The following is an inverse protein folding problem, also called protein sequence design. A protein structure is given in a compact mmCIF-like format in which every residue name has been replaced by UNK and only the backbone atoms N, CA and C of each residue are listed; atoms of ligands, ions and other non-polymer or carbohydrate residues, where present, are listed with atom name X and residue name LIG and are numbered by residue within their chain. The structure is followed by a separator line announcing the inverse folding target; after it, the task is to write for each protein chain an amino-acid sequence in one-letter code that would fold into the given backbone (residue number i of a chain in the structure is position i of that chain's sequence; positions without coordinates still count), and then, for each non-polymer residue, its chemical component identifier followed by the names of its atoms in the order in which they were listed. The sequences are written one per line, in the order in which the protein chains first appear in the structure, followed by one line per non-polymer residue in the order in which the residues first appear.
data_IF_464460946417
#
_entry.id   IF_464460946417
#
_cell.length_a   1.000
_cell.length_b   1.000
_cell.length_c   1.000
_cell.angle_alpha   90.00
_cell.angle_beta   90.00
_cell.angle_gamma   90.00
#
_symmetry.space_group_name_H-M   'P 1'
#
loop_
_entity.id
_entity.type
_entity.pdbx_description
1 polymer ?
#
# COMPACT_ATOMS: atom_id res chain seq x y z
N UNK A 1 -26.37 17.74 13.60
CA UNK A 1 -26.08 18.34 12.09
C UNK A 1 -25.74 16.88 11.72
N UNK A 2 -26.39 16.84 10.56
CA UNK A 2 -25.76 15.42 9.60
C UNK A 2 -24.39 15.50 9.36
N UNK A 3 -23.78 14.29 9.32
CA UNK A 3 -22.16 13.98 9.01
C UNK A 3 -22.34 14.54 7.98
N UNK A 4 -21.57 15.05 7.35
CA UNK A 4 -21.12 15.52 5.81
C UNK A 4 -20.71 13.94 5.11
N UNK A 5 -21.73 13.60 4.22
CA UNK A 5 -21.42 13.10 3.28
C UNK A 5 -19.94 12.11 2.51
N UNK A 6 -19.85 11.38 3.03
CA UNK A 6 -18.11 11.38 2.69
C UNK A 6 -17.81 11.23 1.29
N UNK A 7 -17.24 12.08 0.63
CA UNK A 7 -16.93 12.17 -0.96
C UNK A 7 -16.98 10.81 -1.39
N UNK A 8 -17.83 10.52 -2.50
CA UNK A 8 -17.27 8.82 -3.64
C UNK A 8 -15.62 9.11 -3.99
N UNK A 9 -15.19 8.48 -3.63
CA UNK A 9 -13.20 8.46 -4.11
C UNK A 9 -13.50 8.39 -5.89
N UNK A 10 -12.85 8.62 -6.39
CA UNK A 10 -12.71 8.92 -7.95
C UNK A 10 -11.53 7.61 -8.19
N UNK A 11 -11.64 7.48 -9.01
CA UNK A 11 -10.59 6.36 -9.89
C UNK A 11 -10.94 6.51 -11.37
N UNK A 12 -9.65 6.01 -12.29
CA UNK A 12 -9.92 5.78 -13.83
C UNK A 12 -10.70 4.76 -13.66
N UNK A 13 -11.33 4.94 -15.03
CA UNK A 13 -11.99 3.83 -15.84
C UNK A 13 -11.39 2.59 -15.57
N UNK A 14 -11.86 1.52 -15.05
CA UNK A 14 -11.58 -0.41 -15.07
C UNK A 14 -10.21 -0.10 -13.58
N UNK A 15 -9.91 0.65 -13.34
CA UNK A 15 -8.71 0.70 -12.53
C UNK A 15 -8.58 -0.35 -11.33
N UNK A 16 -10.16 -0.43 -10.64
CA UNK A 16 -10.32 -1.78 -9.71
C UNK A 16 -9.74 -2.97 -10.23
N UNK A 17 -10.73 -3.44 -11.39
CA UNK A 17 -10.32 -4.60 -12.21
C UNK A 17 -8.79 -4.70 -12.51
N UNK A 18 -8.36 -3.80 -13.19
CA UNK A 18 -6.94 -3.42 -13.58
C UNK A 18 -5.98 -4.37 -12.02
N UNK A 19 -6.56 -3.54 -11.01
CA UNK A 19 -5.44 -3.66 -9.91
C UNK A 19 -5.88 -5.12 -9.01
N UNK A 20 -7.16 -5.57 -9.22
CA UNK A 20 -6.99 -7.26 -8.78
C UNK A 20 -6.43 -7.74 -9.89
N UNK A 21 -6.13 -7.88 -11.63
CA UNK A 21 -5.78 -8.81 -12.38
C UNK A 21 -3.79 -8.22 -12.17
N UNK A 22 -3.79 -7.46 -12.01
CA UNK A 22 -2.01 -6.87 -11.41
C UNK A 22 -1.76 -7.14 -10.41
N UNK A 23 -2.27 -7.68 -9.58
CA UNK A 23 -2.07 -7.90 -8.00
C UNK A 23 -1.70 -9.59 -8.19
N UNK A 24 -3.03 -10.06 -8.86
CA UNK A 24 -2.57 -11.51 -9.56
C UNK A 24 -1.14 -12.19 -10.54
N UNK A 25 -0.96 -11.20 -10.99
CA UNK A 25 0.11 -10.95 -12.44
C UNK A 25 1.54 -10.94 -11.58
N UNK A 26 1.41 -10.23 -10.44
CA UNK A 26 2.25 -10.26 -9.80
C UNK A 26 2.80 -11.11 -9.26
N UNK A 27 2.09 -11.92 -8.16
CA UNK A 27 2.43 -13.02 -7.46
C UNK A 27 2.62 -14.09 -8.63
N UNK A 28 2.43 -14.79 -10.14
CA UNK A 28 2.88 -15.77 -10.81
C UNK A 28 4.07 -15.44 -11.51
N UNK A 29 4.10 -13.80 -11.78
CA UNK A 29 5.89 -13.72 -12.16
C UNK A 29 6.52 -13.42 -10.57
N UNK A 30 6.22 -13.66 -9.85
CA UNK A 30 6.96 -14.18 -8.67
C UNK A 30 6.99 -15.46 -7.90
N UNK A 31 6.52 -16.38 -9.19
CA UNK A 31 6.02 -18.35 -8.44
C UNK A 31 5.03 -18.12 -7.36
N UNK A 32 4.17 -17.16 -6.73
CA UNK A 32 3.38 -17.44 -6.14
C UNK A 32 2.25 -18.15 -6.66
N UNK A 33 1.32 -18.33 -5.52
CA UNK A 33 -0.57 -18.58 -5.95
C UNK A 33 -1.11 -17.11 -5.89
N UNK A 34 -2.17 -17.32 -6.16
CA UNK A 34 -2.60 -15.86 -6.24
C UNK A 34 -3.33 -15.53 -5.10
N UNK A 35 -3.60 -16.79 -3.88
CA UNK A 35 -4.01 -16.44 -2.83
C UNK A 35 -2.52 -16.50 -1.79
N UNK A 36 -1.52 -16.55 -2.27
CA UNK A 36 0.01 -16.82 -1.22
C UNK A 36 -0.41 -15.14 -0.65
N UNK A 37 0.40 -15.01 0.74
CA UNK A 37 1.02 -13.80 1.10
C UNK A 37 1.75 -12.93 -0.23
N UNK A 38 2.53 -11.69 -0.29
CA UNK A 38 3.08 -10.96 -0.76
C UNK A 38 4.09 -10.19 0.20
N UNK A 39 5.25 -10.20 0.26
CA UNK A 39 6.09 -9.52 1.03
C UNK A 39 6.28 -8.05 0.38
N UNK A 40 5.91 -7.23 0.76
CA UNK A 40 6.46 -5.33 0.37
C UNK A 40 8.09 -5.73 0.04
N UNK A 41 8.81 -6.25 1.15
CA UNK A 41 10.10 -5.92 1.03
C UNK A 41 10.73 -6.74 -0.33
N UNK A 42 10.05 -7.91 -0.35
CA UNK A 42 10.54 -8.94 -1.32
C UNK A 42 10.31 -8.19 -2.90
N UNK A 43 8.88 -8.02 -2.95
CA UNK A 43 8.40 -6.97 -4.43
C UNK A 43 9.59 -5.76 -4.59
N UNK A 44 9.76 -5.79 -3.78
CA UNK A 44 10.87 -3.83 -4.03
C UNK A 44 11.82 -4.74 -4.99
N UNK A 45 12.69 -5.46 -3.81
CA UNK A 45 13.89 -6.61 -4.19
C UNK A 45 13.90 -7.17 -5.57
N UNK A 46 12.38 -7.77 -6.00
CA UNK A 46 12.37 -8.44 -7.31
C UNK A 46 12.11 -7.10 -8.53
N UNK A 47 11.30 -6.06 -8.11
CA UNK A 47 11.63 -4.58 -8.70
C UNK A 47 12.82 -4.21 -8.91
N UNK A 48 13.00 -4.35 -8.29
CA UNK A 48 15.02 -3.95 -7.61
C UNK A 48 14.58 -2.19 -7.47
N UNK A 49 13.59 -2.28 -6.62
CA UNK A 49 13.46 -0.96 -6.11
C UNK A 49 14.39 -0.58 -4.90
N UNK A 50 15.06 0.36 -4.61
CA UNK A 50 15.81 0.10 -3.09
C UNK A 50 14.56 0.55 -2.33
N UNK A 51 15.01 0.07 -0.88
CA UNK A 51 14.29 0.68 0.12
C UNK A 51 15.57 0.75 1.33
N UNK A 52 15.13 2.05 1.50
CA UNK A 52 16.33 2.83 2.58
C UNK A 52 15.41 3.39 3.79
N UNK A 53 15.81 3.09 5.54
CA UNK A 53 15.55 3.93 6.34
C UNK A 53 16.28 5.56 6.38
N UNK A 54 15.59 5.83 7.07
CA UNK A 54 16.26 7.76 7.91
C UNK A 54 18.23 7.56 7.81
N UNK A 55 18.53 6.58 8.53
CA UNK A 55 19.59 5.82 8.74
C UNK A 55 20.75 5.84 7.87
N UNK A 56 20.25 4.94 6.82
CA UNK A 56 20.79 5.27 5.35
C UNK A 56 21.03 5.88 4.56
N UNK A 57 20.57 7.16 5.34
CA UNK A 57 20.86 8.37 4.18
C UNK A 57 21.83 8.56 4.64
N UNK A 58 22.94 9.46 3.67
CA UNK A 58 24.33 9.56 4.12
C UNK A 58 24.48 11.27 4.21
N UNK A 59 25.21 11.47 5.64
CA UNK A 59 25.12 12.67 6.02
C UNK A 59 23.94 13.20 6.47
N UNK A 60 23.11 12.86 7.12
CA UNK A 60 22.00 12.97 8.05
C UNK A 60 22.21 13.59 8.79
N UNK A 61 21.45 14.97 9.43
CA UNK A 61 22.14 15.53 10.37
C UNK A 61 21.55 14.44 11.37
N UNK A 62 22.02 14.58 12.80
CA UNK A 62 21.44 13.90 14.27
C UNK A 62 19.80 14.45 14.62
N UNK A 63 19.90 15.50 14.47
CA UNK A 63 18.27 16.58 14.87
C UNK A 63 17.43 16.04 14.07
N UNK A 64 17.51 15.62 12.68
CA UNK A 64 16.51 15.48 11.21
C UNK A 64 16.55 13.92 11.64
N UNK A 65 17.29 13.09 12.14
CA UNK A 65 17.17 11.60 12.21
C UNK A 65 16.37 11.61 13.90
N UNK A 66 16.45 12.24 14.77
CA UNK A 66 15.83 12.10 16.34
C UNK A 66 14.33 13.03 15.60
N UNK A 67 14.05 13.49 14.97
CA UNK A 67 12.93 14.30 14.45
C UNK A 67 12.56 13.25 13.66
N UNK A 68 12.93 11.96 12.58
CA UNK A 68 12.35 11.45 12.11
C UNK A 68 11.68 10.15 12.47
N UNK A 69 12.73 9.39 13.49
CA UNK A 69 12.68 8.24 14.30
C UNK A 69 12.30 8.44 15.71
N UNK A 70 12.10 9.52 16.30
CA UNK A 70 11.76 9.59 17.40
C UNK A 70 11.17 10.71 17.85
N UNK A 71 10.81 11.88 17.79
CA UNK A 71 9.63 13.43 18.08
C UNK A 71 8.72 13.16 17.03
N UNK A 72 9.14 13.22 15.57
CA UNK A 72 7.89 13.33 14.55
C UNK A 72 7.98 12.12 14.06
N UNK A 73 8.44 10.62 14.89
CA UNK A 73 8.08 9.34 14.25
C UNK A 73 6.47 9.17 13.82
N UNK A 74 5.64 9.74 14.73
CA UNK A 74 4.32 9.34 13.72
C UNK A 74 3.55 10.21 12.44
N UNK A 75 4.56 11.52 12.09
CA UNK A 75 4.13 12.29 11.73
C UNK A 75 4.31 12.16 9.67
N UNK A 76 4.82 10.55 9.39
CA UNK A 76 5.11 10.31 8.14
C UNK A 76 5.46 8.98 8.59
N UNK A 77 4.96 8.02 7.12
CA UNK A 77 5.22 6.67 6.97
C UNK A 77 6.18 6.44 6.27
N UNK A 78 5.82 6.68 4.96
CA UNK A 78 6.51 6.10 3.72
C UNK A 78 6.83 7.12 2.85
N UNK A 79 7.81 7.55 2.15
CA UNK A 79 8.19 7.82 0.51
C UNK A 79 8.36 7.41 -0.98
N UNK A 80 8.29 7.24 -1.58
CA UNK A 80 8.74 7.19 -2.94
C UNK A 80 9.32 8.47 -3.51
N UNK A 81 10.41 8.51 -3.92
CA UNK A 81 11.60 9.58 -4.39
C UNK A 81 12.12 9.21 -5.44
N UNK A 82 11.72 9.86 -6.51
CA UNK A 82 11.90 9.78 -8.00
C UNK A 82 13.68 10.25 -8.06
N UNK A 83 14.37 8.85 -8.64
CA UNK A 83 15.79 9.72 -8.80
C UNK A 83 15.87 10.26 -10.45
N UNK A 84 15.00 9.62 -10.90
CA UNK A 84 15.09 9.97 -12.69
C UNK A 84 13.51 9.69 -12.86
N UNK A 85 13.30 9.89 -14.40
CA UNK A 85 11.65 9.40 -15.07
C UNK A 85 11.32 7.89 -14.84
N UNK A 86 11.66 6.79 -14.43
CA UNK A 86 12.06 5.78 -14.70
C UNK A 86 12.73 5.26 -12.79
N UNK A 87 13.15 5.35 -12.66
CA UNK A 87 13.65 4.76 -11.36
C UNK A 87 13.99 5.81 -9.70
N UNK A 88 12.90 4.71 -8.49
CA UNK A 88 12.87 5.61 -7.45
C UNK A 88 13.17 4.78 -6.02
N UNK A 89 13.50 5.38 -5.38
CA UNK A 89 14.05 5.07 -4.27
C UNK A 89 12.33 4.78 -3.06
N UNK A 90 12.47 4.05 -2.35
CA UNK A 90 11.32 3.99 -1.14
C UNK A 90 12.83 4.31 0.31
N UNK A 91 12.18 5.48 0.91
CA UNK A 91 12.40 5.55 2.28
C UNK A 91 10.60 5.40 2.59
N UNK A 92 11.42 4.36 3.95
CA UNK A 92 10.17 4.04 5.16
C UNK A 92 10.44 4.25 6.22
N UNK A 93 9.49 4.33 7.27
CA UNK A 93 9.31 4.44 8.52
C UNK A 93 9.73 3.34 9.47
N UNK A 94 10.65 2.89 10.13
CA UNK A 94 10.98 1.60 10.83
C UNK A 94 10.36 1.50 12.17
N UNK A 95 10.04 2.92 12.75
CA UNK A 95 9.68 2.23 13.82
C UNK A 95 7.75 2.15 13.46
N UNK A 96 7.31 2.24 12.08
CA UNK A 96 6.15 1.52 12.33
C UNK A 96 5.94 0.20 12.70
N UNK A 97 4.76 -0.90 13.04
CA UNK A 97 4.77 -1.86 13.56
C UNK A 97 5.12 -2.36 12.11
N UNK A 98 5.24 -3.78 12.09
CA UNK A 98 5.49 -4.23 10.50
C UNK A 98 4.63 -4.52 9.98
N UNK A 99 3.23 -4.84 10.19
CA UNK A 99 2.25 -4.66 9.37
C UNK A 99 1.88 -2.89 8.87
N UNK A 100 2.01 -2.28 9.44
CA UNK A 100 2.16 -0.79 8.99
C UNK A 100 3.27 -0.46 7.79
N UNK A 101 4.21 -0.93 7.99
CA UNK A 101 5.50 -0.58 7.41
C UNK A 101 5.04 -1.50 6.10
N UNK A 102 4.93 -2.89 5.93
CA UNK A 102 4.09 -3.57 5.00
C UNK A 102 3.39 -3.05 3.75
N UNK A 103 2.08 -2.24 4.86
CA UNK A 103 1.14 -1.65 4.22
C UNK A 103 1.67 -0.03 3.36
N UNK A 104 2.48 0.71 4.38
CA UNK A 104 2.72 1.81 3.73
C UNK A 104 3.75 1.69 2.63
N UNK A 105 4.56 0.59 2.42
CA UNK A 105 5.38 0.00 1.30
C UNK A 105 4.48 -0.15 0.07
N UNK A 106 3.41 -1.11 0.53
CA UNK A 106 2.94 -1.38 -0.73
C UNK A 106 1.77 -0.33 -1.32
N UNK A 107 1.56 0.89 -0.52
CA UNK A 107 1.03 1.90 -0.80
C UNK A 107 2.49 2.66 -2.23
N UNK A 108 3.40 3.28 -1.07
CA UNK A 108 4.61 3.66 -2.01
C UNK A 108 4.80 2.68 -3.42
N UNK A 109 4.68 1.33 -3.20
CA UNK A 109 5.12 0.33 -4.88
C UNK A 109 3.70 0.53 -6.06
N UNK A 110 2.59 1.11 -4.98
CA UNK A 110 1.47 1.17 -6.09
C UNK A 110 1.70 2.54 -6.75
N UNK A 111 2.97 3.53 -6.21
CA UNK A 111 2.42 5.10 -6.93
C UNK A 111 3.27 4.37 -7.87
N UNK A 112 4.66 3.89 -7.66
CA UNK A 112 5.61 3.34 -8.17
C UNK A 112 5.20 3.13 -9.82
N UNK A 113 4.10 1.16 -9.54
CA UNK A 113 3.87 0.73 -10.50
C UNK A 113 2.62 0.97 -11.54
N UNK A 114 2.04 2.31 -10.85
CA UNK A 114 0.84 3.13 -12.21
C UNK A 114 1.86 4.35 -12.47
N UNK A 115 2.90 4.16 -11.98
CA UNK A 115 3.37 5.64 -13.13
C UNK A 115 2.87 7.16 -12.61
N UNK A 116 2.42 6.99 -11.34
CA UNK A 116 1.87 8.28 -10.59
C UNK A 116 2.91 9.27 -10.51
N UNK A 117 2.71 10.99 -10.72
CA UNK A 117 3.80 11.52 -11.31
C UNK A 117 3.28 12.79 -10.01
N UNK A 118 4.65 12.58 -9.16
CA UNK A 118 4.64 13.76 -8.13
C UNK A 118 5.07 15.09 -9.46
N UNK A 119 4.50 16.06 -9.03
CA UNK A 119 4.32 17.50 -9.72
C UNK A 119 5.75 18.24 -9.56
N UNK A 120 6.24 18.47 -10.49
CA UNK A 120 8.03 18.90 -10.35
C UNK A 120 8.21 20.44 -9.70
N UNK A 121 6.65 21.17 -9.45
CA UNK A 121 6.44 22.67 -8.84
C UNK A 121 6.50 22.38 -7.73
N UNK A 122 6.65 21.38 -6.88
CA UNK A 122 6.42 20.57 -5.65
C UNK A 122 7.70 20.23 -4.80
N UNK A 123 8.48 19.65 -6.21
CA UNK A 123 9.92 19.07 -5.38
C UNK A 123 10.54 20.56 -5.56
N UNK A 124 10.39 21.66 -5.71
CA UNK A 124 11.25 23.25 -5.98
C UNK A 124 10.73 23.81 -4.30
N UNK A 125 9.48 23.14 -3.48
CA UNK A 125 9.57 23.71 -1.90
C UNK A 125 9.55 23.13 -1.02
N UNK A 126 10.52 21.67 -0.99
CA UNK A 126 11.40 21.27 0.06
C UNK A 126 10.16 19.92 0.24
N UNK A 127 10.63 18.86 1.56
CA UNK A 127 9.57 18.27 1.70
C UNK A 127 8.39 18.90 2.47
N UNK A 128 7.75 20.32 2.68
CA UNK A 128 6.52 20.74 3.36
C UNK A 128 5.68 21.55 1.54
N UNK A 129 6.12 20.94 0.11
CA UNK A 129 5.64 21.22 -0.74
C UNK A 129 5.13 19.77 -1.30
N UNK A 130 5.91 18.81 -1.04
CA UNK A 130 5.30 17.27 -1.53
C UNK A 130 4.47 17.03 -0.58
N UNK A 131 4.04 17.17 0.30
CA UNK A 131 2.35 17.13 1.18
C UNK A 131 1.41 17.88 0.68
N UNK A 132 1.78 19.03 -0.05
CA UNK A 132 0.29 20.17 -0.33
C UNK A 132 -0.42 19.82 -1.50
N UNK A 133 -0.14 19.10 -2.62
CA UNK A 133 -0.96 19.24 -3.57
C UNK A 133 -1.00 17.61 -4.76
N UNK A 134 -1.17 16.56 -3.73
CA UNK A 134 -1.44 15.25 -3.96
C UNK A 134 -2.46 15.44 -4.85
N UNK A 135 -2.44 14.92 -6.42
CA UNK A 135 -3.45 14.68 -7.28
C UNK A 135 -4.69 13.12 -6.48
N UNK A 136 -5.89 13.96 -6.00
CA UNK A 136 -6.76 12.75 -5.48
C UNK A 136 -6.86 11.74 -5.99
N UNK A 137 -7.01 11.12 -6.94
CA UNK A 137 -7.46 10.15 -8.19
C UNK A 137 -6.06 9.55 -7.53
N UNK A 138 -4.19 10.35 -8.01
CA UNK A 138 -3.45 8.97 -7.76
C UNK A 138 -3.60 8.13 -6.52
N UNK A 139 -3.70 9.58 -5.62
CA UNK A 139 -3.38 8.71 -4.09
C UNK A 139 -4.76 7.84 -3.64
N UNK A 140 -6.57 7.76 -4.19
CA UNK A 140 -7.03 7.09 -4.31
C UNK A 140 -7.27 5.77 -5.12
N UNK A 141 -6.26 5.81 -6.02
CA UNK A 141 -5.48 4.66 -7.03
C UNK A 141 -4.45 3.72 -6.10
N UNK A 142 -3.93 4.48 -5.64
CA UNK A 142 -2.61 4.28 -4.69
C UNK A 142 -3.04 3.84 -3.76
N UNK A 143 -3.62 4.12 -2.69
CA UNK A 143 -4.63 3.57 -1.61
C UNK A 143 -5.17 1.85 -2.06
N UNK A 144 -5.95 1.98 -3.05
CA UNK A 144 -6.93 0.81 -3.50
C UNK A 144 -5.84 -0.10 -4.11
N UNK A 145 -5.03 0.16 -4.80
CA UNK A 145 -3.96 -0.59 -5.30
C UNK A 145 -3.14 -1.53 -4.20
N UNK A 146 -2.38 -0.98 -3.36
CA UNK A 146 -1.41 -1.02 -2.34
C UNK A 146 -1.72 -2.27 -1.76
N UNK A 147 -3.46 -1.53 -1.14
CA UNK A 147 -3.94 -2.50 -0.33
C UNK A 147 -4.25 -3.80 -0.85
N UNK A 148 -4.63 -3.39 -2.75
CA UNK A 148 -5.05 -4.65 -3.03
C UNK A 148 -3.46 -5.58 -3.45
N UNK A 149 -2.90 -5.10 -3.50
CA UNK A 149 -1.16 -5.88 -3.11
C UNK A 149 -1.36 -6.56 -2.39
N UNK A 150 -1.49 -6.22 -0.67
CA UNK A 150 -1.40 -6.77 0.42
C UNK A 150 -2.46 -7.63 0.08
N UNK A 151 -3.73 -7.32 0.03
CA UNK A 151 -5.12 -8.39 0.24
C UNK A 151 -5.93 -8.73 -0.78
N UNK A 152 -5.22 -9.25 -2.19
CA UNK A 152 -6.54 -9.59 -3.02
C UNK A 152 -7.77 -10.58 -2.88
N UNK A 153 -8.49 -10.31 -4.08
CA UNK A 153 -9.72 -10.95 -3.67
C UNK A 153 -9.77 -12.63 -3.71
N UNK A 154 -8.57 -13.41 -4.22
CA UNK A 154 -8.36 -14.75 -4.17
C UNK A 154 -7.88 -15.11 -2.66
N UNK A 155 -7.09 -14.10 -2.27
CA UNK A 155 -6.41 -14.65 -0.86
C UNK A 155 -8.06 -14.48 0.10
N UNK A 156 -8.42 -13.18 0.03
CA UNK A 156 -9.72 -13.63 1.10
C UNK A 156 -10.32 -14.97 0.92
N UNK A 157 -10.95 -14.75 -0.54
CA UNK A 157 -11.71 -16.26 -0.74
C UNK A 157 -11.22 -17.33 -0.32
N UNK A 158 -9.96 -17.67 0.01
CA UNK A 158 -9.16 -18.72 0.30
C UNK A 158 -9.45 -19.00 1.62
N UNK A 159 -9.18 -17.81 2.22
CA UNK A 159 -8.74 -17.64 4.07
C UNK A 159 -9.89 -17.91 4.56
N UNK A 160 -11.18 -16.75 3.88
CA UNK A 160 -12.86 -17.33 4.34
C UNK A 160 -13.07 -18.85 4.04
N UNK A 161 -12.67 -19.27 2.76
CA UNK A 161 -13.32 -20.77 2.65
C UNK A 161 -12.67 -21.89 3.91
N UNK A 162 -11.38 -21.74 4.57
CA UNK A 162 -10.76 -22.63 5.02
C UNK A 162 -10.97 -22.09 6.44
N UNK A 163 -12.20 -21.30 6.47
CA UNK A 163 -12.68 -20.98 8.41
C UNK A 163 -11.63 -19.85 9.09
N UNK A 164 -10.79 -19.40 8.28
CA UNK A 164 -10.06 -18.63 9.11
C UNK A 164 -10.43 -17.18 9.36
N UNK A 165 -9.83 -16.87 10.84
CA UNK A 165 -10.71 -16.05 11.50
C UNK A 165 -10.24 -14.39 11.51
N UNK A 166 -10.67 -13.31 11.05
CA UNK A 166 -10.03 -12.10 10.78
C UNK A 166 -8.60 -11.62 11.45
N UNK A 167 -8.15 -12.00 12.13
CA UNK A 167 -6.82 -11.94 13.08
C UNK A 167 -6.08 -13.41 12.12
N UNK A 168 -6.51 -14.22 11.94
CA UNK A 168 -5.85 -15.54 11.43
C UNK A 168 -5.17 -14.40 10.03
N UNK A 169 -6.30 -13.66 9.10
CA UNK A 169 -5.89 -12.96 7.82
C UNK A 169 -4.48 -12.07 8.65
N UNK A 170 -4.46 -10.91 9.73
CA UNK A 170 -4.19 -10.68 9.15
C UNK A 170 -2.67 -10.76 9.96
N UNK A 171 -2.41 -12.02 10.84
CA UNK A 171 -1.25 -12.68 10.93
C UNK A 171 -0.60 -12.96 9.57
N UNK A 172 -1.70 -13.89 9.06
CA UNK A 172 -0.89 -14.45 7.58
C UNK A 172 -0.21 -13.50 6.31
N UNK A 173 -1.18 -12.48 6.58
CA UNK A 173 -0.54 -11.21 4.94
C UNK A 173 -0.15 -10.03 5.69
N UNK A 174 0.74 -10.42 6.99
CA UNK A 174 1.19 -9.20 7.73
C UNK A 174 0.38 -8.07 7.22
N UNK A 175 -0.97 -8.08 8.03
CA UNK A 175 -1.60 -6.94 7.63
C UNK A 175 -2.62 -6.32 8.67
N UNK A 176 -3.02 -5.36 9.18
CA UNK A 176 -3.81 -4.61 9.99
C UNK A 176 -5.10 -5.44 10.43
N UNK A 177 -5.48 -5.32 11.49
CA UNK A 177 -7.35 -6.08 10.98
C UNK A 177 -8.29 -5.40 10.39
N UNK A 178 -7.96 -3.72 10.52
CA UNK A 178 -8.54 -3.02 9.88
C UNK A 178 -8.31 -2.87 8.30
N UNK A 179 -6.96 -3.24 7.71
CA UNK A 179 -7.09 -3.64 6.52
C UNK A 179 -7.62 -4.89 6.48
N UNK A 180 -7.74 -5.59 6.65
CA UNK A 180 -8.23 -7.12 6.53
C UNK A 180 -10.09 -6.97 6.34
N UNK A 181 -10.60 -6.14 7.45
CA UNK A 181 -12.11 -5.63 7.41
C UNK A 181 -12.22 -4.90 6.13
N UNK A 182 -11.28 -3.91 5.93
CA UNK A 182 -11.60 -2.64 5.11
C UNK A 182 -11.66 -3.93 3.12
N UNK A 183 -10.58 -4.46 3.31
CA UNK A 183 -10.96 -5.32 2.22
C UNK A 183 -11.81 -6.47 1.49
N UNK A 184 -12.41 -7.00 3.35
CA UNK A 184 -13.18 -7.71 3.19
C UNK A 184 -14.51 -6.96 2.71
N UNK A 185 -14.91 -6.20 2.88
CA UNK A 185 -15.80 -5.21 2.93
C UNK A 185 -16.64 -5.04 1.29
N UNK A 186 -15.08 -4.02 0.98
CA UNK A 186 -14.93 -3.53 -0.44
C UNK A 186 -14.39 -4.41 -1.57
N UNK A 187 -14.64 -5.95 -1.22
CA UNK A 187 -14.77 -7.06 -2.03
C UNK A 187 -15.90 -7.17 -1.89
N UNK A 188 -17.19 -7.85 -1.01
CA UNK A 188 -18.03 -7.93 -0.63
C UNK A 188 -18.11 -9.72 -0.83
N UNK A 189 -16.46 -10.16 -0.65
CA UNK A 189 -16.14 -11.47 -0.62
C UNK A 189 -17.14 -12.52 0.28
N UNK A 190 -17.92 -11.95 1.53
CA UNK A 190 -18.36 -12.65 2.37
C UNK A 190 -20.06 -13.13 1.81
N UNK A 191 -20.75 -11.94 1.28
CA UNK A 191 -21.93 -12.01 0.23
C UNK A 191 -21.54 -13.20 -0.69
N UNK A 192 -20.49 -12.78 -1.35
CA UNK A 192 -20.60 -14.21 -2.69
C UNK A 192 -20.33 -15.59 -1.55
N UNK A 193 -19.43 -15.58 -0.96
CA UNK A 193 -19.48 -17.20 -0.45
C UNK A 193 -21.00 -17.20 0.22
N UNK A 194 -21.40 -16.61 1.09
CA UNK A 194 -23.44 -16.28 1.29
C UNK A 194 -24.06 -17.34 0.48
N UNK A 195 -23.85 -16.60 -0.79
CA UNK A 195 -24.62 -17.03 -1.44
C UNK A 195 -24.16 -18.45 -2.81
N UNK A 196 -23.28 -18.77 -2.60
CA UNK A 196 -22.25 -20.11 -3.06
C UNK A 196 -22.44 -21.08 -2.32
N UNK A 197 -22.83 -21.39 -1.26
CA UNK A 197 -23.12 -22.18 0.02
C UNK A 197 -24.87 -22.54 -0.53
N UNK A 198 -25.39 -21.75 -0.99
CA UNK A 198 -27.06 -22.05 -1.19
C UNK A 198 -27.34 -22.56 -2.04
N UNK A 199 -26.57 -23.13 -3.29
CA UNK A 199 -26.43 -23.65 -4.58
C UNK A 199 -26.05 -25.03 -4.30
#
# INVERSE_FOLDING_TARGET
MPLPKSKKKKYSYGFKKWSDDKSISIRQEMSLYASQPLCAFKLCDYLKIPILTPKDIPNIPESILTELLETGQRNWSAASIPINDNDSIIVHNPTHSDARQQSNIMHELAHIICGHKVDKGILANGLSGFLRNYDEVQENEAEWFGACLQLPRPALLYSLKNNLSEDDIALKYNASIEMVRYRINITAVKKQLHYSKKK
#
